data_IF_976709306877
#
_entry.id   IF_976709306877
#
_cell.length_a   1.000
_cell.length_b   1.000
_cell.length_c   1.000
_cell.angle_alpha   90.00
_cell.angle_beta   90.00
_cell.angle_gamma   90.00
#
_symmetry.space_group_name_H-M   'P 1'
#
loop_
_entity.id
_entity.type
_entity.pdbx_description
1 polymer ?
#
# COMPACT_ATOMS: atom_id res chain seq x y z
N UNK A 1 -25.05 4.01 -21.99
CA UNK A 1 -23.79 4.04 -23.12
C UNK A 1 -22.77 4.30 -22.08
N UNK A 2 -22.21 3.48 -21.58
CA UNK A 2 -21.49 2.91 -20.27
C UNK A 2 -20.68 1.82 -20.50
N UNK A 3 -21.15 1.04 -21.79
CA UNK A 3 -20.35 -0.30 -22.02
C UNK A 3 -19.47 0.13 -23.20
N UNK A 4 -19.23 1.51 -23.53
CA UNK A 4 -18.25 1.86 -24.44
C UNK A 4 -16.91 2.00 -23.84
N UNK A 5 -16.68 2.96 -22.88
CA UNK A 5 -15.60 2.14 -21.89
C UNK A 5 -14.55 1.41 -21.20
N UNK A 6 -15.20 -0.09 -21.20
CA UNK A 6 -14.65 -1.35 -21.30
C UNK A 6 -14.01 -2.29 -22.27
N UNK A 7 -14.24 -1.25 -23.57
CA UNK A 7 -14.11 -1.63 -25.15
C UNK A 7 -12.78 -0.47 -25.51
N UNK A 8 -12.77 0.67 -25.29
CA UNK A 8 -11.64 1.54 -25.28
C UNK A 8 -10.28 1.41 -24.49
N UNK A 9 -9.92 0.64 -23.58
CA UNK A 9 -9.32 0.36 -23.01
C UNK A 9 -8.15 -1.02 -23.61
N UNK A 10 -8.89 -1.70 -24.05
CA UNK A 10 -8.61 -2.93 -24.96
C UNK A 10 -7.68 -2.71 -26.34
N UNK A 11 -7.43 -1.63 -26.94
CA UNK A 11 -6.84 -1.14 -28.26
C UNK A 11 -5.50 -0.42 -28.03
N UNK A 12 -5.25 -0.04 -27.13
CA UNK A 12 -3.60 0.52 -26.78
C UNK A 12 -2.71 -0.33 -26.13
N UNK A 13 -2.05 -1.63 -26.74
CA UNK A 13 -0.81 -2.23 -27.20
C UNK A 13 -1.25 -2.96 -28.13
N UNK A 14 -0.84 -2.33 -29.62
CA UNK A 14 -0.57 -3.05 -30.54
C UNK A 14 1.51 -3.77 -29.85
N UNK A 15 1.72 -4.78 -30.15
CA UNK A 15 2.73 -5.31 -30.28
C UNK A 15 3.27 -6.53 -29.17
N UNK A 16 3.03 -7.79 -29.77
CA UNK A 16 3.98 -8.94 -29.94
C UNK A 16 2.71 -9.98 -28.76
N UNK A 17 2.76 -10.82 -29.63
CA UNK A 17 2.24 -12.20 -29.90
C UNK A 17 2.28 -13.03 -28.78
N UNK A 18 0.76 -13.19 -28.38
CA UNK A 18 0.24 -14.80 -28.17
C UNK A 18 -1.35 -14.17 -28.16
N UNK A 19 -1.79 -14.21 -29.28
CA UNK A 19 -3.71 -13.78 -29.36
C UNK A 19 -4.12 -14.78 -29.27
N UNK A 20 -4.90 -15.18 -27.76
CA UNK A 20 -6.37 -15.84 -27.58
C UNK A 20 -7.06 -15.13 -28.59
N UNK A 21 -7.77 -15.92 -29.54
CA UNK A 21 -8.79 -15.26 -30.03
C UNK A 21 -9.82 -15.02 -29.46
N UNK A 22 -10.11 -13.68 -29.76
CA UNK A 22 -11.22 -12.93 -28.19
C UNK A 22 -12.52 -14.06 -27.92
N UNK A 23 -13.03 -14.89 -28.87
CA UNK A 23 -13.76 -15.76 -28.61
C UNK A 23 -13.55 -16.87 -27.11
N UNK A 24 -12.61 -16.96 -27.59
CA UNK A 24 -11.47 -18.30 -26.46
C UNK A 24 -11.73 -18.02 -24.83
N UNK A 25 -11.75 -16.63 -24.52
CA UNK A 25 -10.92 -16.26 -23.74
C UNK A 25 -12.27 -15.75 -22.47
N UNK A 26 -13.45 -15.73 -23.30
CA UNK A 26 -14.72 -16.26 -22.47
C UNK A 26 -14.93 -17.30 -22.09
N UNK A 27 -14.20 -18.22 -22.02
CA UNK A 27 -14.62 -19.58 -22.14
C UNK A 27 -13.03 -20.06 -20.78
N UNK A 28 -12.44 -19.35 -20.48
CA UNK A 28 -11.45 -19.59 -19.40
C UNK A 28 -12.24 -19.81 -17.99
N UNK A 29 -12.89 -19.44 -17.57
CA UNK A 29 -13.62 -19.24 -15.84
C UNK A 29 -15.20 -19.47 -16.44
N UNK A 30 -15.40 -20.72 -15.69
CA UNK A 30 -17.07 -21.11 -16.08
C UNK A 30 -17.87 -19.86 -15.87
N UNK A 31 -19.02 -19.81 -16.53
CA UNK A 31 -19.72 -18.71 -15.92
C UNK A 31 -20.40 -19.05 -14.72
N UNK A 32 -20.36 -17.60 -13.77
CA UNK A 32 -20.64 -17.56 -12.68
C UNK A 32 -22.54 -18.16 -12.47
N UNK A 33 -22.74 -19.11 -11.93
CA UNK A 33 -24.32 -19.31 -11.27
C UNK A 33 -24.69 -18.07 -10.53
N UNK A 34 -26.49 -17.69 -10.66
CA UNK A 34 -26.86 -16.71 -10.24
C UNK A 34 -25.93 -16.33 -9.00
N UNK A 35 -26.25 -15.06 -8.99
CA UNK A 35 -25.65 -14.26 -7.62
C UNK A 35 -27.28 -13.90 -7.14
N UNK A 36 -27.13 -13.40 -5.73
CA UNK A 36 -28.15 -13.18 -5.22
C UNK A 36 -27.20 -10.91 -4.75
N UNK A 37 -28.72 -10.52 -4.82
CA UNK A 37 -28.12 -8.71 -4.37
C UNK A 37 -26.87 -8.80 -3.51
N UNK A 38 -26.45 -9.53 -2.40
CA UNK A 38 -25.54 -9.47 -1.41
C UNK A 38 -24.81 -10.44 -1.39
N UNK A 39 -23.45 -10.25 -1.83
CA UNK A 39 -22.04 -11.35 -1.67
C UNK A 39 -22.08 -10.86 -0.45
N UNK A 40 -21.01 -10.16 0.11
CA UNK A 40 -20.30 -9.97 1.25
C UNK A 40 -20.97 -8.91 1.71
N UNK A 41 -21.52 -8.68 3.34
CA UNK A 41 -21.35 -7.39 3.34
C UNK A 41 -20.87 -7.45 5.39
N UNK A 42 -20.11 -6.40 5.61
CA UNK A 42 -19.07 -6.31 6.79
C UNK A 42 -20.11 -4.76 7.35
N UNK A 43 -20.53 -4.90 8.52
CA UNK A 43 -20.73 -3.89 9.46
C UNK A 43 -20.22 -3.84 10.18
N UNK A 44 -19.45 -2.42 10.79
CA UNK A 44 -18.64 -2.02 11.87
C UNK A 44 -18.03 -3.19 12.48
N UNK A 45 -16.96 -3.89 11.32
CA UNK A 45 -16.05 -5.00 11.82
C UNK A 45 -14.58 -4.47 12.30
N UNK A 46 -14.21 -5.53 13.81
CA UNK A 46 -13.41 -4.87 13.98
C UNK A 46 -12.64 -6.30 14.42
N UNK A 47 -11.40 -6.71 14.33
CA UNK A 47 -11.01 -8.12 14.64
C UNK A 47 -9.32 -7.93 14.99
N UNK A 48 -9.51 -8.49 16.82
CA UNK A 48 -8.48 -8.30 17.55
C UNK A 48 -7.83 -9.92 17.72
N UNK A 49 -6.76 -10.35 17.45
CA UNK A 49 -5.75 -11.52 17.71
C UNK A 49 -4.49 -11.51 18.59
N UNK A 50 -4.81 -12.06 19.57
CA UNK A 50 -3.94 -12.08 20.94
C UNK A 50 -4.25 -10.31 21.46
N UNK A 51 -3.00 -9.63 21.27
CA UNK A 51 -3.32 -8.31 22.00
C UNK A 51 -3.10 -7.54 20.62
N UNK A 52 -2.84 -7.95 19.72
CA UNK A 52 -3.36 -7.20 18.75
C UNK A 52 -4.19 -7.00 17.72
N UNK A 53 -4.53 -5.62 17.77
CA UNK A 53 -5.76 -5.08 16.71
C UNK A 53 -5.26 -5.06 15.13
N UNK A 54 -6.16 -5.39 14.25
CA UNK A 54 -5.49 -5.72 13.20
C UNK A 54 -6.22 -4.30 12.04
N UNK A 55 -7.61 -4.49 12.48
CA UNK A 55 -8.49 -3.30 11.94
C UNK A 55 -9.57 -2.90 13.10
N UNK A 56 -9.76 -1.69 12.73
CA UNK A 56 -11.56 -1.71 13.59
C UNK A 56 -12.60 -0.88 12.42
N UNK A 57 -13.90 -0.73 12.74
CA UNK A 57 -14.91 -0.28 12.41
C UNK A 57 -15.00 -0.47 11.12
N UNK A 58 -14.87 -1.83 10.25
CA UNK A 58 -14.70 -1.75 8.94
C UNK A 58 -16.26 -1.68 8.24
N UNK A 59 -16.37 -0.96 7.60
CA UNK A 59 -17.37 -1.32 6.57
C UNK A 59 -17.14 -1.94 4.98
N UNK A 60 -17.51 -3.00 4.76
CA UNK A 60 -16.93 -2.92 3.51
C UNK A 60 -18.57 -4.18 2.59
N UNK A 61 -18.87 -3.32 1.49
CA UNK A 61 -19.80 -4.14 0.91
C UNK A 61 -19.76 -4.65 -0.49
N UNK A 62 -19.69 -6.42 -1.11
CA UNK A 62 -19.09 -6.85 -2.17
C UNK A 62 -20.46 -6.28 -3.41
N UNK A 63 -20.20 -6.24 -4.17
CA UNK A 63 -21.42 -6.00 -4.86
C UNK A 63 -21.54 -7.28 -6.26
N UNK A 64 -22.48 -7.28 -6.71
CA UNK A 64 -22.54 -8.61 -7.83
C UNK A 64 -21.53 -8.06 -9.07
N UNK A 65 -20.79 -8.59 -9.47
CA UNK A 65 -20.20 -8.18 -10.81
C UNK A 65 -18.86 -7.22 -10.51
N UNK A 66 -18.70 -7.05 -9.06
CA UNK A 66 -17.58 -5.71 -8.98
C UNK A 66 -16.33 -6.56 -8.44
N UNK A 67 -15.37 -6.53 -9.24
CA UNK A 67 -13.70 -6.46 -8.78
C UNK A 67 -13.14 -5.91 -7.86
N UNK A 68 -13.52 -6.15 -6.41
CA UNK A 68 -12.62 -5.38 -5.38
C UNK A 68 -11.06 -5.71 -5.03
N UNK A 69 -9.52 -4.67 -4.99
CA UNK A 69 -8.99 -5.02 -4.75
C UNK A 69 -8.46 -4.80 -3.52
N UNK A 70 -7.63 -5.49 -2.35
CA UNK A 70 -6.94 -5.02 -0.95
C UNK A 70 -5.67 -5.13 -1.19
N UNK A 71 -5.09 -3.54 -0.76
CA UNK A 71 -3.84 -3.61 -1.05
C UNK A 71 -3.97 -3.20 0.58
N UNK A 72 -1.78 -3.34 0.75
CA UNK A 72 -1.44 -2.92 2.54
C UNK A 72 -0.34 -3.66 3.00
N UNK A 73 0.34 -3.43 3.31
CA UNK A 73 1.85 -3.75 3.95
C UNK A 73 1.36 -5.13 4.21
N UNK A 74 2.70 -5.79 4.32
CA UNK A 74 2.40 -7.12 4.95
C UNK A 74 1.86 -7.32 6.30
N UNK A 75 1.36 -7.78 6.97
CA UNK A 75 0.92 -8.69 8.35
C UNK A 75 -0.16 -7.61 9.13
N UNK A 76 -0.62 -6.76 7.61
CA UNK A 76 -1.90 -5.75 8.18
C UNK A 76 -3.16 -6.51 8.50
N UNK A 77 -3.27 -7.54 8.38
CA UNK A 77 -4.58 -8.47 8.37
C UNK A 77 -5.22 -8.33 6.98
N UNK A 78 -4.77 -8.75 5.60
CA UNK A 78 -5.47 -8.54 4.79
C UNK A 78 -6.00 -10.17 4.59
N UNK A 79 -4.94 -11.06 4.68
CA UNK A 79 -5.68 -12.53 4.53
C UNK A 79 -6.38 -12.54 5.82
N UNK A 80 -6.44 -12.06 6.87
CA UNK A 80 -7.92 -12.01 7.49
C UNK A 80 -9.06 -11.64 7.30
N UNK A 81 -8.72 -10.64 6.75
CA UNK A 81 -10.17 -10.02 6.32
C UNK A 81 -11.00 -10.93 5.01
N UNK A 82 -9.83 -11.53 4.67
CA UNK A 82 -10.06 -12.59 3.47
C UNK A 82 -10.99 -13.71 4.21
N UNK A 83 -10.41 -14.33 5.48
CA UNK A 83 -11.16 -15.24 6.21
C UNK A 83 -12.20 -14.78 7.09
N UNK A 84 -12.41 -13.51 6.88
CA UNK A 84 -13.90 -13.15 7.66
C UNK A 84 -14.51 -12.98 6.49
N UNK A 85 -14.77 -12.48 5.60
CA UNK A 85 -15.50 -12.41 4.27
C UNK A 85 -15.85 -13.73 3.68
N UNK A 86 -15.00 -14.98 4.18
CA UNK A 86 -15.66 -16.29 3.88
C UNK A 86 -15.81 -16.70 5.15
N UNK A 87 -16.51 -16.07 6.44
CA UNK A 87 -16.48 -16.71 7.27
C UNK A 87 -15.90 -17.88 8.03
N UNK A 88 -14.44 -17.94 7.39
CA UNK A 88 -13.96 -18.85 8.27
C UNK A 88 -12.97 -18.13 9.73
N UNK A 89 -13.29 -17.02 10.02
CA UNK A 89 -13.02 -16.48 11.14
C UNK A 89 -14.13 -15.08 11.68
N UNK A 90 -14.53 -15.87 12.81
CA UNK A 90 -15.48 -14.82 13.48
C UNK A 90 -14.97 -13.55 13.80
N UNK A 91 -15.48 -12.13 13.46
CA UNK A 91 -14.98 -10.91 14.23
C UNK A 91 -15.17 -10.54 15.42
N UNK A 92 -14.27 -9.68 16.35
CA UNK A 92 -14.54 -9.60 17.75
C UNK A 92 -15.59 -8.59 17.83
N UNK A 93 -15.58 -7.69 16.97
CA UNK A 93 -17.14 -7.23 16.88
C UNK A 93 -17.63 -6.60 16.01
N UNK A 94 -18.66 -6.38 15.51
CA UNK A 94 -19.39 -5.68 14.25
C UNK A 94 -19.85 -7.41 13.64
N UNK A 95 -20.24 -7.31 12.21
CA UNK A 95 -20.94 -7.92 11.69
C UNK A 95 -20.73 -8.33 10.69
N UNK A 96 -20.51 -9.75 10.10
CA UNK A 96 -19.96 -10.27 9.22
C UNK A 96 -20.96 -11.59 7.93
N UNK A 97 -21.58 -10.88 6.94
CA UNK A 97 -22.40 -11.70 6.39
C UNK A 97 -22.38 -11.48 4.80
N UNK A 98 -22.17 -13.45 4.56
CA UNK A 98 -22.07 -13.81 3.53
C UNK A 98 -23.48 -14.24 2.76
N UNK A 99 -23.90 -13.93 1.65
CA UNK A 99 -24.86 -14.04 0.56
C UNK A 99 -24.89 -15.53 0.47
N UNK A 100 -26.14 -15.93 0.86
CA UNK A 100 -26.63 -17.31 0.95
C UNK A 100 -26.21 -17.83 -0.37
N UNK A 101 -26.53 -17.24 -1.56
CA UNK A 101 -26.29 -18.34 -2.89
C UNK A 101 -24.49 -17.64 -3.61
N UNK A 102 -24.40 -17.39 -2.41
CA UNK A 102 -22.68 -17.17 -2.81
C UNK A 102 -21.81 -18.86 -2.94
N UNK A 103 -21.20 -19.08 -3.85
CA UNK A 103 -20.27 -19.99 -4.23
C UNK A 103 -18.93 -19.41 -4.49
N UNK A 104 -18.10 -19.95 -3.39
CA UNK A 104 -16.41 -19.13 -3.54
C UNK A 104 -15.66 -20.79 -4.07
N UNK A 105 -14.82 -19.85 -5.00
CA UNK A 105 -13.79 -20.35 -5.36
C UNK A 105 -12.57 -19.56 -4.70
N UNK A 106 -11.89 -20.06 -3.48
CA UNK A 106 -10.83 -20.12 -2.87
C UNK A 106 -9.64 -20.36 -3.36
N UNK A 107 -8.59 -19.21 -3.62
CA UNK A 107 -7.34 -19.62 -4.38
C UNK A 107 -6.55 -18.65 -3.23
N UNK A 108 -5.90 -19.67 -3.17
CA UNK A 108 -4.62 -19.11 -1.82
C UNK A 108 -3.30 -19.78 -2.25
N UNK A 109 -2.11 -19.75 -1.72
CA UNK A 109 -0.58 -20.27 -2.50
C UNK A 109 -0.93 -21.59 -2.24
N UNK A 110 -1.54 -22.10 -1.70
CA UNK A 110 -1.31 -23.81 -0.93
C UNK A 110 -1.58 -24.07 -2.42
N UNK A 111 -3.10 -23.96 -2.34
CA UNK A 111 -3.64 -24.66 -3.81
C UNK A 111 -3.14 -24.10 -5.32
N UNK A 112 -2.08 -23.58 -4.93
CA UNK A 112 -1.43 -23.54 -6.20
C UNK A 112 -0.53 -24.46 -6.61
N UNK A 113 -0.54 -25.56 -6.22
CA UNK A 113 0.86 -26.69 -6.31
C UNK A 113 -0.15 -28.25 -7.58
N UNK A 114 1.02 -27.98 -8.19
CA UNK A 114 0.58 -28.99 -9.09
C UNK A 114 1.45 -30.68 -7.95
N UNK A 115 0.41 -31.63 -8.39
CA UNK A 115 0.96 -32.95 -7.93
C UNK A 115 2.23 -33.61 -8.51
N UNK A 116 2.63 -33.05 -9.87
CA UNK A 116 3.74 -32.99 -10.54
C UNK A 116 3.73 -34.60 -11.04
N UNK A 117 3.15 -35.79 -11.02
CA UNK A 117 3.55 -37.08 -11.14
C UNK A 117 2.68 -37.93 -12.22
N UNK A 118 1.93 -37.13 -12.55
CA UNK A 118 0.98 -36.96 -13.62
C UNK A 118 0.96 -36.26 -14.95
N UNK A 119 0.36 -36.83 -15.76
CA UNK A 119 -0.15 -35.90 -17.51
C UNK A 119 -0.23 -34.30 -17.10
N UNK A 120 -0.11 -34.03 -17.94
CA UNK A 120 -0.97 -32.54 -17.79
C UNK A 120 -2.18 -32.57 -18.03
N UNK A 121 -2.54 -33.42 -18.68
CA UNK A 121 -3.95 -33.81 -18.91
C UNK A 121 -4.67 -34.47 -17.64
N UNK A 122 -4.29 -35.41 -16.90
CA UNK A 122 -4.20 -36.18 -15.52
C UNK A 122 -4.57 -35.11 -14.61
N UNK A 123 -3.87 -34.25 -14.65
CA UNK A 123 -3.91 -33.30 -13.77
C UNK A 123 -5.05 -32.76 -13.99
N UNK A 124 -5.32 -31.95 -15.15
CA UNK A 124 -6.81 -31.20 -14.89
C UNK A 124 -7.92 -31.86 -15.14
N UNK A 125 -7.89 -32.71 -15.49
CA UNK A 125 -8.95 -33.74 -15.73
C UNK A 125 -9.38 -34.58 -14.57
N UNK A 126 -9.03 -34.35 -13.36
CA UNK A 126 -9.02 -35.15 -12.14
C UNK A 126 -9.71 -36.50 -12.50
N UNK A 127 -9.48 -37.39 -13.57
CA UNK A 127 -9.31 -38.81 -14.32
C UNK A 127 -11.14 -38.26 -14.89
N UNK A 128 -11.37 -37.37 -15.31
CA UNK A 128 -12.87 -37.24 -16.14
C UNK A 128 -12.03 -36.52 -17.45
N UNK A 129 -12.83 -37.25 -18.83
CA UNK A 129 -12.34 -36.82 -19.98
C UNK A 129 -13.17 -35.52 -20.84
N UNK A 130 -14.15 -34.93 -19.34
CA UNK A 130 -14.59 -33.89 -19.69
C UNK A 130 -14.41 -33.23 -18.62
N UNK A 131 -14.28 -31.42 -18.26
CA UNK A 131 -14.31 -30.55 -17.64
C UNK A 131 -15.58 -30.08 -17.23
N UNK A 132 -16.44 -30.24 -16.32
CA UNK A 132 -17.71 -28.93 -16.07
C UNK A 132 -17.45 -27.35 -16.01
N UNK A 133 -17.96 -26.74 -16.91
CA UNK A 133 -17.78 -25.71 -17.23
C UNK A 133 -19.00 -25.08 -16.88
N UNK A 134 -19.49 -24.17 -16.03
CA UNK A 134 -20.87 -23.93 -15.68
C UNK A 134 -22.21 -25.27 -16.12
N UNK A 135 -22.64 -24.87 -16.84
CA UNK A 135 -23.77 -25.72 -17.63
C UNK A 135 -22.71 -26.48 -18.39
N UNK A 136 -22.24 -26.26 -19.18
CA UNK A 136 -21.88 -26.89 -20.24
C UNK A 136 -20.41 -28.10 -19.88
N UNK A 137 -20.14 -29.02 -21.02
CA UNK A 137 -19.18 -29.57 -20.52
C UNK A 137 -17.86 -29.89 -22.35
N UNK A 138 -16.65 -29.37 -21.12
CA UNK A 138 -15.39 -28.49 -22.44
C UNK A 138 -14.55 -30.37 -22.30
N UNK A 139 -14.29 -30.72 -23.03
CA UNK A 139 -13.17 -31.81 -23.67
C UNK A 139 -11.49 -31.15 -22.67
N UNK A 140 -11.29 -32.01 -21.74
CA UNK A 140 -10.08 -31.60 -21.09
C UNK A 140 -8.80 -30.94 -22.26
N UNK A 141 -8.46 -31.48 -22.97
CA UNK A 141 -7.55 -31.17 -23.85
C UNK A 141 -8.18 -30.15 -24.71
N UNK A 142 -9.12 -29.99 -24.96
CA UNK A 142 -9.97 -28.43 -25.35
C UNK A 142 -9.82 -27.24 -24.39
N UNK A 143 -9.98 -27.41 -23.29
CA UNK A 143 -9.81 -26.66 -22.28
C UNK A 143 -7.99 -26.10 -21.82
N UNK A 144 -7.20 -27.18 -22.01
CA UNK A 144 -5.99 -27.12 -22.28
C UNK A 144 -4.99 -26.43 -23.09
N UNK A 145 -5.80 -26.72 -24.16
CA UNK A 145 -5.28 -25.68 -25.74
C UNK A 145 -5.60 -23.98 -25.15
N UNK A 146 -6.44 -23.21 -24.38
CA UNK A 146 -7.03 -22.31 -24.08
C UNK A 146 -6.15 -21.65 -23.45
N UNK A 147 -4.96 -22.41 -22.54
CA UNK A 147 -3.34 -22.37 -21.52
C UNK A 147 -2.44 -22.48 -22.56
N UNK A 148 -2.51 -22.09 -24.03
CA UNK A 148 -1.53 -21.97 -25.08
C UNK A 148 -0.62 -23.40 -25.07
N UNK A 149 -1.67 -24.91 -23.98
CA UNK A 149 -0.69 -25.89 -24.49
C UNK A 149 -1.17 -26.61 -25.87
N UNK A 150 0.11 -27.01 -26.65
CA UNK A 150 -0.27 -27.98 -27.65
C UNK A 150 -0.43 -29.34 -27.33
N UNK A 151 -1.13 -30.33 -28.38
CA UNK A 151 -1.37 -31.39 -27.97
C UNK A 151 -0.19 -32.28 -27.87
N UNK A 152 0.86 -32.60 -27.97
CA UNK A 152 2.09 -33.04 -28.03
C UNK A 152 2.50 -32.55 -25.90
N UNK A 153 2.52 -31.34 -26.00
CA UNK A 153 2.62 -31.28 -24.00
C UNK A 153 1.82 -31.61 -23.57
N UNK A 154 0.50 -31.50 -24.04
CA UNK A 154 -0.64 -32.38 -22.86
C UNK A 154 -0.28 -33.70 -22.38
N UNK A 155 -0.17 -34.42 -23.08
CA UNK A 155 0.35 -35.92 -22.67
C UNK A 155 1.65 -35.88 -21.72
N UNK A 156 2.33 -34.66 -21.81
CA UNK A 156 3.83 -34.70 -20.83
C UNK A 156 3.67 -34.86 -19.68
N UNK A 157 4.45 -35.22 -18.43
CA UNK A 157 4.76 -34.96 -17.37
C UNK A 157 4.72 -33.63 -16.83
N UNK A 158 4.38 -33.21 -15.72
CA UNK A 158 4.11 -32.61 -15.37
C UNK A 158 5.54 -31.75 -14.91
N UNK A 159 6.51 -32.77 -14.17
CA UNK A 159 7.44 -32.39 -14.02
C UNK A 159 8.78 -32.19 -14.85
N UNK A 160 7.93 -32.03 -16.14
CA UNK A 160 9.09 -31.59 -17.50
C UNK A 160 8.56 -29.62 -18.34
N UNK A 161 7.81 -29.56 -17.34
CA UNK A 161 7.08 -28.57 -17.97
C UNK A 161 8.31 -27.34 -17.64
N UNK A 162 8.53 -25.74 -18.19
CA UNK A 162 8.85 -25.27 -17.97
C UNK A 162 8.34 -24.08 -17.05
N UNK A 163 9.14 -23.05 -15.94
CA UNK A 163 8.24 -22.62 -15.02
C UNK A 163 7.57 -21.41 -15.81
N UNK A 164 7.08 -21.19 -16.38
CA UNK A 164 6.33 -20.25 -17.45
C UNK A 164 4.84 -21.56 -17.77
N UNK A 165 5.19 -22.54 -18.44
CA UNK A 165 4.26 -23.67 -18.22
C UNK A 165 2.91 -24.55 -17.13
N UNK A 166 4.19 -23.99 -15.98
CA UNK A 166 3.88 -24.72 -14.62
C UNK A 166 3.00 -23.83 -14.35
N UNK A 167 3.20 -22.62 -14.38
CA UNK A 167 1.58 -21.33 -13.99
C UNK A 167 0.98 -21.85 -14.91
N UNK A 168 1.08 -21.83 -16.31
CA UNK A 168 -0.53 -21.49 -16.90
C UNK A 168 -0.98 -23.19 -16.69
N UNK A 169 -0.49 -24.18 -16.34
CA UNK A 169 -1.14 -25.11 -15.64
C UNK A 169 -1.72 -25.05 -14.48
N UNK A 170 -1.00 -24.59 -13.79
CA UNK A 170 -1.88 -24.25 -12.12
C UNK A 170 -2.78 -23.19 -12.28
N UNK A 171 -2.72 -22.46 -13.56
CA UNK A 171 -3.94 -21.40 -13.58
C UNK A 171 -5.22 -21.98 -13.93
N UNK A 172 -5.25 -23.01 -15.03
CA UNK A 172 -6.09 -23.84 -15.71
C UNK A 172 -6.64 -24.83 -14.57
N UNK A 173 -5.79 -25.33 -13.66
CA UNK A 173 -6.08 -26.44 -12.81
C UNK A 173 -7.41 -25.11 -11.86
N UNK A 174 -6.93 -24.11 -11.77
CA UNK A 174 -7.59 -23.58 -10.04
C UNK A 174 -8.68 -22.76 -10.86
N UNK A 175 -8.96 -21.91 -11.85
CA UNK A 175 -9.95 -21.22 -12.58
C UNK A 175 -10.80 -22.27 -13.46
N UNK A 176 -10.66 -23.82 -13.35
CA UNK A 176 -11.56 -24.74 -13.63
C UNK A 176 -13.05 -24.49 -13.05
N UNK A 177 -12.74 -24.74 -11.96
CA UNK A 177 -13.58 -25.07 -10.23
C UNK A 177 -15.13 -23.61 -10.72
N UNK A 178 -15.00 -23.08 -11.61
CA UNK A 178 -15.83 -21.72 -11.65
C UNK A 178 -15.86 -20.94 -10.23
N UNK A 179 -17.45 -20.75 -9.80
CA UNK A 179 -17.79 -20.09 -8.72
C UNK A 179 -18.48 -18.90 -8.89
N UNK A 180 -19.07 -17.95 -8.29
CA UNK A 180 -20.08 -16.69 -8.39
C UNK A 180 -18.78 -15.62 -7.31
N UNK A 181 -18.15 -16.24 -6.50
CA UNK A 181 -17.29 -15.30 -5.85
C UNK A 181 -15.92 -16.05 -6.26
N UNK A 182 -14.85 -15.28 -7.03
CA UNK A 182 -13.76 -15.81 -6.75
C UNK A 182 -12.75 -15.02 -6.16
N UNK A 183 -11.96 -15.34 -4.63
CA UNK A 183 -11.20 -15.07 -4.28
C UNK A 183 -9.37 -15.18 -4.21
N UNK A 184 -9.09 -14.23 -4.72
CA UNK A 184 -7.62 -14.80 -5.24
C UNK A 184 -6.66 -13.99 -3.84
N UNK A 185 -5.54 -14.67 -2.75
CA UNK A 185 -4.37 -14.31 -2.28
C UNK A 185 -3.21 -14.53 -3.18
N UNK A 186 -3.05 -13.14 -3.24
CA UNK A 186 -1.43 -12.60 -3.78
C UNK A 186 -1.18 -13.40 -5.15
N UNK A 187 -2.17 -14.10 -6.31
CA UNK A 187 -2.29 -14.23 -7.31
C UNK A 187 -0.88 -14.03 -8.11
N UNK A 188 -0.10 -12.98 -7.66
CA UNK A 188 1.12 -12.37 -9.55
C UNK A 188 2.10 -12.68 -9.22
N UNK A 189 2.23 -13.33 -7.55
CA UNK A 189 4.15 -13.30 -7.46
C UNK A 189 4.87 -14.73 -8.00
N UNK A 190 3.84 -15.75 -8.95
CA UNK A 190 4.49 -16.61 -9.10
C UNK A 190 4.34 -17.25 -10.59
N UNK A 191 3.35 -15.64 -11.40
CA UNK A 191 3.52 -15.83 -12.88
C UNK A 191 4.22 -15.10 -13.64
N UNK A 192 4.55 -15.69 -15.00
CA UNK A 192 5.12 -15.47 -15.83
C UNK A 192 4.31 -14.19 -16.51
N UNK A 193 4.14 -12.84 -17.38
CA UNK A 193 3.75 -12.11 -17.98
C UNK A 193 2.97 -12.43 -18.74
N UNK A 194 3.35 -13.96 -19.31
CA UNK A 194 2.08 -14.48 -20.38
C UNK A 194 1.01 -15.18 -19.70
N UNK A 195 1.39 -15.25 -18.70
CA UNK A 195 0.21 -15.91 -17.51
C UNK A 195 -0.73 -15.14 -16.85
N UNK A 196 -0.21 -13.91 -16.46
CA UNK A 196 -0.21 -12.88 -15.81
C UNK A 196 -1.32 -11.94 -16.64
N UNK A 197 -1.45 -12.11 -18.54
CA UNK A 197 -2.58 -11.58 -19.36
C UNK A 197 -3.26 -12.22 -19.50
N UNK A 198 -3.29 -13.53 -19.49
CA UNK A 198 -4.26 -14.95 -19.68
C UNK A 198 -5.28 -14.60 -18.24
N UNK A 199 -4.64 -14.48 -16.90
CA UNK A 199 -5.38 -14.06 -15.81
C UNK A 199 -6.27 -12.68 -15.77
N UNK A 200 -5.24 -11.75 -16.28
CA UNK A 200 -6.43 -10.43 -16.37
C UNK A 200 -7.31 -10.44 -17.16
N UNK A 201 -7.25 -10.89 -18.44
CA UNK A 201 -8.28 -10.96 -19.31
C UNK A 201 -9.18 -11.90 -18.83
N UNK A 202 -9.09 -13.13 -18.44
CA UNK A 202 -9.96 -14.08 -17.65
C UNK A 202 -10.88 -13.61 -16.91
N UNK A 203 -10.28 -12.33 -15.61
CA UNK A 203 -10.85 -11.80 -14.56
C UNK A 203 -12.01 -10.75 -14.84
N UNK A 204 -10.90 -10.71 -16.20
CA UNK A 204 -12.21 -9.07 -16.83
C UNK A 204 -13.29 -9.17 -17.79
N UNK A 205 -13.55 -10.46 -18.28
CA UNK A 205 -14.15 -11.45 -18.96
C UNK A 205 -15.14 -11.48 -17.81
N UNK A 206 -14.58 -12.19 -16.56
CA UNK A 206 -15.71 -13.11 -15.43
C UNK A 206 -17.51 -12.17 -15.04
N UNK A 207 -18.23 -12.51 -14.88
CA UNK A 207 -19.15 -11.89 -14.70
C UNK A 207 -19.88 -11.99 -13.57
N UNK A 208 -18.76 -12.84 -12.16
CA UNK A 208 -18.98 -13.42 -10.92
C UNK A 208 -18.05 -11.45 -10.43
N UNK A 209 -18.30 -11.97 -9.10
CA UNK A 209 -18.12 -11.01 -8.09
C UNK A 209 -16.09 -11.34 -7.81
N UNK A 210 -15.41 -10.54 -7.62
CA UNK A 210 -13.86 -11.32 -7.54
C UNK A 210 -13.22 -9.90 -6.49
N UNK A 211 -12.27 -10.71 -5.57
CA UNK A 211 -11.70 -10.34 -4.18
C UNK A 211 -10.78 -10.87 -4.46
N UNK A 212 -9.37 -9.65 -4.31
CA UNK A 212 -7.98 -9.82 -4.79
C UNK A 212 -7.69 -9.21 -4.30
N UNK A 213 -6.14 -10.30 -3.49
CA UNK A 213 -4.89 -9.38 -2.51
C UNK A 213 -4.08 -9.43 -3.42
N UNK A 214 -3.42 -8.71 -3.74
CA UNK A 214 -2.15 -8.23 -4.57
C UNK A 214 -1.62 -7.10 -4.40
N UNK A 215 0.09 -7.05 -4.60
CA UNK A 215 0.91 -5.78 -4.58
C UNK A 215 1.41 -5.30 -5.97
N UNK A 216 0.57 -5.89 -7.20
CA UNK A 216 1.20 -5.81 -8.02
C UNK A 216 -0.63 -4.14 -9.00
N UNK A 217 0.66 -2.85 -8.72
CA UNK A 217 -0.13 -1.90 -9.26
C UNK A 217 -0.89 -1.72 -10.50
N UNK A 218 -0.24 -2.52 -11.58
CA UNK A 218 -1.20 -2.71 -12.74
C UNK A 218 -2.10 -3.64 -12.73
N UNK A 219 -1.97 -4.65 -12.40
CA UNK A 219 -2.55 -5.71 -12.64
C UNK A 219 -4.29 -5.12 -11.88
N UNK A 220 -3.88 -4.88 -10.54
CA UNK A 220 -4.99 -3.99 -9.32
C UNK A 220 -5.63 -2.86 -10.41
N UNK A 221 -4.94 -1.71 -11.12
CA UNK A 221 -5.51 -1.25 -12.10
C UNK A 221 -6.27 -1.08 -13.34
N UNK A 222 -6.11 -2.52 -14.22
CA UNK A 222 -6.92 -3.41 -14.63
C UNK A 222 -8.02 -3.78 -14.29
N UNK A 223 -8.02 -4.83 -13.76
CA UNK A 223 -9.11 -5.26 -12.77
C UNK A 223 -9.98 -4.96 -12.00
N UNK A 224 -9.55 -3.53 -11.24
CA UNK A 224 -10.65 -3.85 -10.30
C UNK A 224 -11.27 -2.36 -10.45
N UNK A 225 -12.27 -2.55 -9.90
CA UNK A 225 -13.24 -1.40 -9.68
C UNK A 225 -13.37 -0.45 -8.39
N UNK A 226 -12.70 -1.29 -7.01
CA UNK A 226 -12.59 -0.86 -5.64
C UNK A 226 -11.56 -1.03 -5.13
N UNK A 227 -11.13 -0.31 -4.66
CA UNK A 227 -9.89 -0.83 -4.15
C UNK A 227 -10.42 -0.62 -2.57
N UNK A 228 -9.73 -1.46 -1.49
CA UNK A 228 -9.46 -1.51 0.20
C UNK A 228 -8.36 -1.28 0.22
N UNK A 229 -8.21 -0.32 0.85
CA UNK A 229 -6.48 0.13 1.37
C UNK A 229 -6.59 -0.15 2.93
N UNK A 230 -5.34 -0.81 3.66
CA UNK A 230 -4.62 -1.23 4.76
C UNK A 230 -3.79 0.06 4.89
N UNK A 231 -4.03 1.44 5.04
CA UNK A 231 -3.33 2.68 5.41
C UNK A 231 -3.17 2.36 7.05
N UNK A 232 -1.94 3.77 7.75
CA UNK A 232 -1.42 3.00 8.99
C UNK A 232 -2.61 4.01 9.74
N UNK A 233 -3.23 4.88 9.25
CA UNK A 233 -4.85 5.49 9.91
C UNK A 233 -6.03 4.75 9.39
N UNK A 234 -5.78 3.32 9.55
CA UNK A 234 -7.07 2.32 9.46
C UNK A 234 -7.25 1.77 7.92
N UNK A 235 -8.65 1.53 7.63
CA UNK A 235 -8.83 0.43 6.30
C UNK A 235 -9.97 2.18 5.58
N UNK A 236 -9.42 1.92 4.63
CA UNK A 236 -9.96 2.90 3.83
C UNK A 236 -10.68 2.32 2.27
N UNK A 237 -12.01 2.35 2.48
CA UNK A 237 -12.40 1.54 0.84
C UNK A 237 -12.97 2.90 0.16
N UNK A 238 -12.00 2.94 -1.93
CA UNK A 238 -12.38 3.76 -2.35
C UNK A 238 -12.88 3.17 -3.59
N UNK A 239 -14.07 3.55 -4.06
CA UNK A 239 -14.75 2.91 -5.62
C UNK A 239 -13.31 3.69 -6.60
N UNK A 240 -13.22 3.01 -7.78
CA UNK A 240 -12.23 3.23 -8.68
C UNK A 240 -11.19 2.40 -8.57
N UNK A 241 -10.26 2.67 -9.72
CA UNK A 241 -9.07 1.69 -10.09
C UNK A 241 -8.18 1.79 -8.77
N UNK A 242 -7.09 1.33 -9.03
CA UNK A 242 -5.94 1.95 -8.13
C UNK A 242 -5.13 2.91 -7.69
N UNK A 243 -5.02 3.42 -9.59
CA UNK A 243 -4.15 4.74 -9.84
C UNK A 243 -5.60 5.87 -9.15
N UNK A 244 -6.70 6.14 -9.00
CA UNK A 244 -7.58 6.73 -8.61
C UNK A 244 -7.32 6.79 -7.21
N UNK A 245 -7.34 5.89 -6.25
CA UNK A 245 -7.25 5.67 -5.07
C UNK A 245 -5.51 6.54 -4.88
N UNK A 246 -4.50 5.72 -5.32
CA UNK A 246 -3.24 6.80 -5.36
C UNK A 246 -3.03 8.30 -5.07
N UNK A 247 -4.42 8.60 -6.22
CA UNK A 247 -4.44 10.71 -6.37
C UNK A 247 -5.21 10.86 -5.36
N UNK A 248 -6.12 10.02 -5.17
CA UNK A 248 -7.06 10.37 -3.30
C UNK A 248 -6.43 10.71 -2.65
N UNK A 249 -5.43 9.51 -2.23
CA UNK A 249 -4.96 9.33 -0.90
C UNK A 249 -3.71 10.34 -0.76
N UNK A 250 -2.92 10.87 -2.43
CA UNK A 250 -1.72 12.02 -2.59
C UNK A 250 -2.82 13.28 -2.18
N UNK A 251 -3.54 13.72 -2.62
CA UNK A 251 -4.84 14.47 -2.03
C UNK A 251 -5.07 14.99 -0.63
N UNK A 252 -5.32 13.46 0.18
CA UNK A 252 -5.20 13.80 1.51
C UNK A 252 -4.16 14.06 2.03
N UNK A 253 -2.93 13.36 1.97
CA UNK A 253 -1.80 13.31 2.44
C UNK A 253 -1.18 15.42 2.43
N UNK A 254 -1.58 15.45 1.34
CA UNK A 254 -1.33 17.25 1.22
C UNK A 254 -1.91 17.97 2.16
N UNK A 255 -3.64 17.16 2.00
CA UNK A 255 -4.33 18.49 2.81
C UNK A 255 -4.22 18.46 4.17
N UNK A 256 -3.74 17.13 4.58
CA UNK A 256 -3.51 17.02 5.98
C UNK A 256 -1.76 17.58 6.18
N UNK A 257 -0.90 17.58 5.34
CA UNK A 257 0.52 18.66 5.70
C UNK A 257 -0.18 20.12 5.36
N UNK A 258 -1.21 20.12 4.70
CA UNK A 258 -1.50 22.20 4.70
C UNK A 258 -2.37 22.33 6.32
N UNK A 259 -2.84 21.17 6.53
CA UNK A 259 -3.26 21.56 7.78
C UNK A 259 -2.47 21.45 8.83
N UNK A 260 -1.56 21.05 9.49
CA UNK A 260 -0.28 20.68 9.96
C UNK A 260 0.50 21.68 10.06
N UNK A 261 1.07 22.52 8.80
CA UNK A 261 1.72 23.72 8.03
C UNK A 261 0.43 25.03 8.65
N UNK A 262 -0.44 24.82 8.56
CA UNK A 262 -1.27 26.09 8.96
C UNK A 262 -1.31 26.01 10.58
N UNK A 263 -1.83 24.78 11.05
CA UNK A 263 -2.01 24.89 12.22
C UNK A 263 -0.56 25.40 13.04
N UNK A 264 0.38 24.48 12.74
CA UNK A 264 1.71 25.27 13.59
C UNK A 264 1.76 27.01 13.19
N UNK A 265 1.48 27.46 11.77
CA UNK A 265 1.64 28.95 12.02
C UNK A 265 0.67 29.93 12.56
N UNK A 266 -0.90 29.08 13.05
CA UNK A 266 -1.81 29.57 14.17
C UNK A 266 -1.83 29.45 14.91
N UNK A 267 -0.69 28.39 15.50
CA UNK A 267 -0.38 28.51 17.37
C UNK A 267 0.82 29.54 17.25
N UNK A 268 1.43 29.40 16.42
CA UNK A 268 2.51 30.39 16.49
C UNK A 268 2.44 32.29 16.45
N UNK A 269 0.75 32.59 15.97
CA UNK A 269 0.32 33.10 15.67
C UNK A 269 -0.81 33.64 16.90
N UNK A 270 -0.77 32.61 17.42
CA UNK A 270 -1.80 32.74 19.14
C UNK A 270 -1.08 32.83 20.11
N UNK A 271 0.48 32.70 20.04
CA UNK A 271 1.23 32.94 21.04
C UNK A 271 1.47 34.04 21.09
N UNK A 272 1.57 34.95 20.30
CA UNK A 272 2.17 36.99 19.46
C UNK A 272 1.03 37.34 19.70
N UNK A 273 -0.32 37.14 20.68
CA UNK A 273 -1.56 37.51 20.46
C UNK A 273 -2.04 38.58 22.02
N UNK A 274 -1.22 37.43 23.00
CA UNK A 274 -1.22 38.41 24.43
C UNK A 274 -0.13 39.59 24.20
N UNK A 275 -1.00 41.11 23.94
CA UNK A 275 -0.39 42.66 24.13
C UNK A 275 0.40 42.07 25.28
N UNK A 276 1.32 41.75 25.75
CA UNK A 276 2.20 42.42 27.04
C UNK A 276 2.23 44.04 26.98
N UNK A 277 2.12 44.44 27.69
CA UNK A 277 2.31 45.98 27.79
C UNK A 277 3.75 46.05 27.65
N UNK A 278 4.47 47.08 26.83
CA UNK A 278 5.34 47.07 26.57
C UNK A 278 6.02 47.62 28.05
N UNK A 279 7.53 46.68 28.41
CA UNK A 279 8.26 46.70 29.56
C UNK A 279 9.66 47.53 29.42
N UNK A 280 9.51 47.71 30.39
CA UNK A 280 10.76 48.94 29.98
C UNK A 280 12.12 48.24 31.39
N UNK A 281 13.37 48.31 30.56
CA UNK A 281 14.10 47.98 30.90
C UNK A 281 14.51 48.25 32.65
N UNK A 282 14.52 47.11 33.19
CA UNK A 282 15.05 47.85 34.81
C UNK A 282 16.88 48.41 34.79
N UNK A 283 17.27 48.89 35.52
CA UNK A 283 18.30 49.83 35.74
C UNK A 283 19.85 48.48 35.75
N UNK A 284 19.02 47.21 36.45
CA UNK A 284 19.96 46.60 36.35
C UNK A 284 20.18 45.66 34.76
N UNK A 285 19.09 45.54 34.09
CA UNK A 285 18.96 45.10 32.61
C UNK A 285 19.47 45.69 31.81
N UNK A 286 19.66 47.06 31.80
CA UNK A 286 20.13 48.18 31.28
C UNK A 286 21.67 48.24 31.18
N UNK A 287 22.37 48.11 32.79
CA UNK A 287 24.11 47.86 33.10
C UNK A 287 23.80 46.46 32.26
N UNK A 288 23.18 45.32 32.36
CA UNK A 288 23.68 44.25 31.52
C UNK A 288 24.03 44.46 30.06
N UNK A 289 23.07 44.55 29.75
CA UNK A 289 23.23 45.24 27.86
C UNK A 289 24.07 45.79 27.57
N UNK A 290 24.53 46.77 28.29
CA UNK A 290 25.98 47.92 27.86
C UNK A 290 27.36 46.40 28.24
N UNK A 291 26.81 45.53 29.01
CA UNK A 291 28.43 44.41 29.20
C UNK A 291 27.80 43.33 28.45
N UNK A 292 26.73 42.62 27.90
CA UNK A 292 26.41 41.84 26.71
C UNK A 292 27.36 41.32 25.55
N UNK A 293 27.72 42.79 25.28
CA UNK A 293 28.36 42.98 23.85
C UNK A 293 29.58 42.58 24.17
N UNK A 294 29.78 43.31 24.94
CA UNK A 294 31.79 42.84 25.53
C UNK A 294 31.27 40.94 25.55
N UNK A 295 30.48 40.48 26.43
CA UNK A 295 30.65 39.41 27.12
C UNK A 295 30.58 38.38 25.65
N UNK A 296 29.81 38.63 24.48
CA UNK A 296 29.66 37.84 23.54
C UNK A 296 30.76 38.00 22.36
N UNK A 297 30.84 39.15 22.32
CA UNK A 297 32.68 38.99 21.08
C UNK A 297 33.73 38.52 22.00
N UNK A 298 33.87 38.31 23.93
CA UNK A 298 34.85 37.49 24.38
C UNK A 298 34.66 36.09 24.12
N UNK A 299 33.54 35.75 24.39
CA UNK A 299 33.07 34.51 23.76
C UNK A 299 33.10 34.00 22.62
N UNK A 300 32.84 34.90 21.19
CA UNK A 300 33.40 34.47 19.95
C UNK A 300 34.60 34.44 19.95
N UNK A 301 35.46 35.25 20.25
CA UNK A 301 37.06 35.41 20.35
C UNK A 301 37.46 33.81 20.64
N UNK A 302 36.78 33.57 21.86
CA UNK A 302 37.14 31.99 22.82
C UNK A 302 36.66 30.82 21.25
N UNK A 303 35.54 31.00 21.00
CA UNK A 303 35.58 30.21 19.66
C UNK A 303 36.27 30.03 18.35
N UNK A 304 36.83 31.48 18.02
CA UNK A 304 37.58 31.84 17.14
C UNK A 304 39.04 31.16 17.40
N UNK A 305 39.45 30.86 18.80
CA UNK A 305 40.47 30.54 19.17
C UNK A 305 40.29 28.58 18.99
N UNK A 306 39.76 27.89 19.25
CA UNK A 306 39.09 27.14 19.43
C UNK A 306 39.46 26.54 18.41
N UNK A 307 38.82 27.06 17.22
CA UNK A 307 38.59 27.07 15.89
C UNK A 307 39.79 26.69 15.04
N UNK A 308 40.73 27.39 15.48
CA UNK A 308 42.41 28.04 14.75
C UNK A 308 43.10 26.35 15.90
N UNK A 309 42.64 26.06 16.66
CA UNK A 309 43.68 24.88 17.47
C UNK A 309 43.17 23.91 16.81
N UNK A 310 41.65 23.78 16.30
CA UNK A 310 41.72 22.33 15.78
C UNK A 310 41.99 22.68 14.70
N UNK A 311 42.29 23.75 13.75
CA UNK A 311 42.63 23.96 12.83
C UNK A 311 44.32 23.68 12.13
N UNK A 312 45.13 23.36 13.58
CA UNK A 312 46.64 23.38 13.69
C UNK A 312 47.23 22.30 13.11
N UNK A 313 48.68 22.11 12.94
CA UNK A 313 49.02 21.13 12.51
C UNK A 313 49.23 19.95 13.01
N UNK A 314 49.92 20.77 14.41
CA UNK A 314 49.93 20.17 15.88
C UNK A 314 49.01 18.97 16.48
N UNK A 315 48.07 19.58 16.60
CA UNK A 315 46.19 18.61 17.04
C UNK A 315 46.15 17.82 16.00
N UNK A 316 46.12 17.66 14.53
CA UNK A 316 45.76 16.83 13.87
C UNK A 316 46.66 15.27 14.05
N UNK A 317 47.26 15.33 14.69
CA UNK A 317 48.28 14.02 15.13
C UNK A 317 48.01 13.79 16.52
N UNK A 318 47.42 14.52 17.45
CA UNK A 318 46.86 13.98 18.75
C UNK A 318 45.39 13.46 18.58
N UNK A 319 45.36 12.61 18.53
CA UNK A 319 43.52 11.99 18.22
C UNK A 319 42.91 11.92 19.67
N UNK A 320 43.19 12.25 20.55
CA UNK A 320 42.94 11.84 22.60
C UNK A 320 42.51 13.21 22.76
N UNK A 321 43.04 14.51 22.08
CA UNK A 321 42.43 15.98 22.38
C UNK A 321 42.02 16.63 21.28
N UNK A 322 41.68 15.96 20.52
CA UNK A 322 40.63 16.34 19.46
C UNK A 322 38.82 16.16 20.53
N UNK A 323 38.34 15.36 20.61
CA UNK A 323 37.37 15.42 20.89
C UNK A 323 37.34 16.12 22.53
N UNK A 324 37.95 16.52 23.14
CA UNK A 324 38.06 17.37 24.15
C UNK A 324 37.55 18.78 23.85
N UNK A 325 38.92 19.19 22.60
CA UNK A 325 38.29 20.85 22.09
C UNK A 325 36.95 20.69 21.28
N UNK A 326 36.66 19.45 20.93
CA UNK A 326 35.50 19.74 20.04
C UNK A 326 34.03 20.07 21.37
N UNK A 327 33.99 19.26 22.58
CA UNK A 327 33.49 19.41 23.36
C UNK A 327 33.90 21.23 24.09
N UNK A 328 34.27 21.72 24.36
CA UNK A 328 35.05 22.82 24.38
C UNK A 328 34.09 23.52 23.45
N UNK A 329 34.51 23.53 22.03
CA UNK A 329 33.96 24.83 21.05
C UNK A 329 32.50 24.41 20.93
N UNK A 330 31.85 23.42 21.00
CA UNK A 330 30.20 23.00 21.54
C UNK A 330 30.02 23.98 22.72
N UNK A 331 30.50 23.91 23.63
CA UNK A 331 30.13 24.63 24.77
C UNK A 331 30.15 26.61 24.61
N UNK A 332 31.44 26.53 24.12
CA UNK A 332 31.57 28.05 24.12
C UNK A 332 30.51 28.48 22.77
N UNK A 333 30.13 27.65 21.98
CA UNK A 333 29.05 28.59 20.91
C UNK A 333 27.93 28.64 21.40
N UNK A 334 27.51 27.22 22.43
CA UNK A 334 26.20 27.47 22.93
C UNK A 334 26.36 28.86 23.97
N UNK A 335 27.47 28.79 24.73
CA UNK A 335 27.70 30.45 25.59
C UNK A 335 27.55 31.41 24.74
N UNK A 336 28.01 31.45 23.14
CA UNK A 336 28.21 32.86 22.59
C UNK A 336 26.46 33.10 22.13
N UNK A 337 25.63 32.14 21.48
CA UNK A 337 24.60 32.02 21.13
C UNK A 337 23.46 32.81 22.31
N UNK A 338 23.72 31.87 23.39
CA UNK A 338 22.77 32.47 25.02
C UNK A 338 22.78 33.66 25.18
N UNK A 339 24.66 34.79 25.13
CA UNK A 339 24.76 35.72 25.15
C UNK A 339 23.97 36.63 24.13
N UNK A 340 24.49 36.44 22.99
CA UNK A 340 23.84 36.83 21.55
C UNK A 340 22.08 37.56 21.69
N UNK A 341 21.35 35.69 21.90
CA UNK A 341 19.86 35.66 22.23
C UNK A 341 19.33 36.58 23.17
N UNK A 342 20.78 36.64 24.24
CA UNK A 342 20.31 37.86 25.31
C UNK A 342 20.29 38.82 25.02
N UNK A 343 21.41 39.23 24.26
CA UNK A 343 21.63 40.90 24.11
C UNK A 343 20.73 40.84 23.24
N UNK A 344 19.86 40.14 22.03
CA UNK A 344 18.89 40.81 21.19
C UNK A 344 17.31 40.93 21.46
N UNK A 345 17.52 39.77 22.73
CA UNK A 345 16.25 40.29 23.65
C UNK A 345 16.12 41.72 24.66
N UNK A 346 17.23 41.83 24.88
CA UNK A 346 17.19 43.09 25.85
C UNK A 346 17.27 44.80 25.12
N UNK A 347 17.50 44.39 23.73
CA UNK A 347 17.53 45.46 22.86
C UNK A 347 16.22 45.80 21.79
N UNK A 348 15.31 44.11 21.84
CA UNK A 348 14.01 44.19 21.66
C UNK A 348 13.54 45.14 22.44
N UNK A 349 13.82 45.09 23.84
CA UNK A 349 12.93 45.36 24.94
C UNK A 349 12.86 47.20 24.59
N UNK A 350 14.71 47.50 24.85
CA UNK A 350 14.84 49.08 24.45
C UNK A 350 13.96 49.62 23.46
N UNK A 351 14.42 49.05 22.54
CA UNK A 351 13.61 49.23 20.96
C UNK A 351 12.26 49.67 21.40
N UNK A 352 12.06 48.78 21.80
CA UNK A 352 10.15 48.91 21.92
C UNK A 352 9.35 49.86 23.30
N UNK A 353 10.52 50.54 23.86
CA UNK A 353 10.38 51.60 25.04
C UNK A 353 9.99 52.56 24.39
N UNK A 354 8.76 53.59 24.77
CA UNK A 354 8.45 54.90 24.32
C UNK A 354 9.29 55.57 25.13
N UNK A 355 10.07 56.25 23.61
CA UNK A 355 10.77 57.72 24.00
C UNK A 355 9.48 58.88 24.84
N UNK A 356 10.33 59.28 25.99
CA UNK A 356 9.48 60.33 26.52
C UNK A 356 10.13 61.88 25.38
#
# INVERSE_FOLDING_TARGET
>A
TKSRSRLNAFHEVKDQDAFVPEGEIDLLIPPPPRLGNTIVDLEDVSITLGDRTLFRHMNLSLEEGQCTGVVGKNGVGKSTLLKICLQQLEPTSGKAILGKQVKINYIDQSRMQLDGTGSLLDEISDGNEKIEFGDENIGARAYLRRFLFSDERINERVDLLSGGEHARLMLAKVLKTGGNLIVLDEPTNDLDLQSLRILEEALAAFRGTILVVSHDRYFLDRICDQIVAFEDDGVKVTPGNFSYYLEKRQARENAARAQATAANRSAKKRSSNKKEKPRKLTMAEAKELETLEDKAMEADDVVTTLQEKLSSPDIQTDFEQIPVIMAELEAAKKVADELINRWEFLEEVKANSPMK
#
